data_IF_316169378733
#
_entry.id   IF_316169378733
#
_cell.length_a   1.000
_cell.length_b   1.000
_cell.length_c   1.000
_cell.angle_alpha   90.00
_cell.angle_beta   90.00
_cell.angle_gamma   90.00
#
_symmetry.space_group_name_H-M   'P 1'
#
loop_
_entity.id
_entity.type
_entity.pdbx_description
1 polymer ?
#
# COMPACT_ATOMS: atom_id res chain seq x y z
N UNK A 1 -36.08 -31.38 12.00
CA UNK A 1 -36.10 -32.84 12.23
C UNK A 1 -36.91 -33.15 13.37
N UNK A 2 -38.46 -33.45 13.38
CA UNK A 2 -39.09 -33.79 14.78
C UNK A 2 -38.25 -34.96 15.07
N UNK A 3 -37.72 -35.39 16.42
CA UNK A 3 -37.45 -36.36 16.68
C UNK A 3 -39.06 -36.51 18.07
N UNK A 4 -39.50 -36.98 17.30
CA UNK A 4 -41.04 -37.53 18.16
C UNK A 4 -39.92 -38.98 18.67
N UNK A 5 -39.51 -39.28 19.86
CA UNK A 5 -39.60 -40.25 20.16
C UNK A 5 -40.71 -41.07 20.62
N UNK A 6 -41.48 -42.21 20.32
CA UNK A 6 -42.45 -43.26 20.61
C UNK A 6 -41.70 -44.01 21.37
N UNK A 7 -41.72 -43.85 22.92
CA UNK A 7 -41.62 -45.17 23.78
C UNK A 7 -42.94 -45.61 24.40
N UNK A 8 -43.37 -47.10 23.86
CA UNK A 8 -44.35 -47.88 24.23
C UNK A 8 -44.39 -48.97 25.74
N UNK A 9 -44.84 -47.89 26.73
CA UNK A 9 -44.92 -48.85 27.85
C UNK A 9 -45.82 -50.08 27.61
N UNK A 10 -45.38 -50.95 28.32
CA UNK A 10 -46.68 -51.65 28.05
C UNK A 10 -46.84 -52.61 29.98
N UNK A 11 -47.81 -52.78 30.47
CA UNK A 11 -47.95 -53.46 31.36
C UNK A 11 -48.66 -55.18 31.44
N UNK A 12 -47.28 -55.72 31.57
CA UNK A 12 -48.00 -57.41 31.87
C UNK A 12 -48.46 -57.86 32.62
N UNK A 13 -49.44 -58.69 33.22
CA UNK A 13 -49.81 -58.85 34.68
C UNK A 13 -50.27 -60.63 34.64
N UNK A 14 -49.75 -60.96 35.78
CA UNK A 14 -49.48 -62.00 35.74
C UNK A 14 -51.27 -62.97 36.04
N UNK A 15 -51.98 -63.36 35.24
CA UNK A 15 -52.90 -63.96 34.99
C UNK A 15 -53.51 -65.67 35.98
N UNK A 16 -54.18 -66.43 35.56
CA UNK A 16 -54.30 -67.81 36.35
C UNK A 16 -53.34 -68.56 36.40
N UNK A 17 -52.45 -68.80 35.11
CA UNK A 17 -51.43 -69.43 34.92
C UNK A 17 -50.20 -69.15 34.09
N UNK A 18 -50.62 -68.00 33.27
CA UNK A 18 -49.39 -67.09 32.27
C UNK A 18 -49.15 -65.86 32.55
N UNK A 19 -48.19 -65.05 32.16
CA UNK A 19 -48.25 -63.01 31.55
C UNK A 19 -49.66 -63.29 30.55
N UNK A 20 -50.27 -62.36 30.83
CA UNK A 20 -50.99 -61.99 30.03
C UNK A 20 -51.09 -60.32 29.77
N UNK A 21 -51.29 -59.91 28.32
CA UNK A 21 -50.73 -58.16 28.02
C UNK A 21 -52.05 -57.77 28.67
N UNK A 22 -51.89 -56.72 29.32
CA UNK A 22 -53.18 -55.54 29.35
C UNK A 22 -53.15 -54.58 28.81
N UNK A 23 -54.27 -54.66 27.88
CA UNK A 23 -54.06 -53.04 27.31
C UNK A 23 -54.91 -52.20 27.95
N UNK A 24 -55.56 -52.49 29.09
CA UNK A 24 -56.08 -51.66 29.50
C UNK A 24 -55.49 -50.70 30.58
N UNK A 25 -54.57 -50.95 31.08
CA UNK A 25 -53.53 -50.08 31.51
C UNK A 25 -52.80 -49.58 30.89
N UNK A 26 -52.50 -49.69 29.63
CA UNK A 26 -51.29 -49.60 28.98
C UNK A 26 -51.55 -47.45 28.19
N UNK A 27 -50.47 -46.97 28.54
CA UNK A 27 -50.28 -45.56 28.70
C UNK A 27 -49.05 -45.17 27.70
N UNK A 28 -49.38 -44.57 26.68
CA UNK A 28 -48.88 -43.70 25.45
C UNK A 28 -48.60 -42.50 26.22
N UNK A 29 -47.06 -42.60 26.58
CA UNK A 29 -46.48 -41.26 27.07
C UNK A 29 -45.57 -40.55 25.38
N UNK A 30 -45.66 -39.34 25.50
CA UNK A 30 -44.57 -38.77 24.80
C UNK A 30 -43.93 -37.71 25.06
N UNK A 31 -43.06 -38.30 25.47
CA UNK A 31 -41.70 -37.72 25.31
C UNK A 31 -40.92 -36.66 24.54
N UNK A 32 -41.05 -35.21 25.12
CA UNK A 32 -40.86 -34.27 24.30
C UNK A 32 -39.04 -33.73 24.94
N UNK A 33 -38.58 -34.34 23.58
CA UNK A 33 -36.97 -33.59 23.46
C UNK A 33 -37.15 -32.66 22.57
N UNK A 34 -35.84 -31.65 23.84
CA UNK A 34 -35.89 -30.34 23.95
C UNK A 34 -35.34 -30.35 22.47
N UNK A 35 -35.13 -29.52 21.85
CA UNK A 35 -34.50 -29.12 20.42
C UNK A 35 -32.95 -28.70 21.22
N UNK A 36 -31.98 -28.99 20.83
CA UNK A 36 -30.70 -28.54 21.02
C UNK A 36 -30.59 -26.98 21.04
N UNK A 37 -30.09 -26.16 22.20
CA UNK A 37 -29.81 -25.09 22.09
C UNK A 37 -28.57 -24.38 21.32
N UNK A 38 -28.78 -23.34 20.40
CA UNK A 38 -27.55 -22.73 19.86
C UNK A 38 -27.73 -21.19 19.74
N UNK A 39 -26.63 -20.63 19.08
CA UNK A 39 -25.77 -19.26 19.07
C UNK A 39 -26.09 -19.26 18.15
N UNK A 40 -25.85 -18.16 17.34
CA UNK A 40 -25.87 -17.34 16.15
C UNK A 40 -24.22 -17.09 16.02
N UNK A 41 -23.34 -17.15 15.06
CA UNK A 41 -22.54 -16.65 14.91
C UNK A 41 -22.39 -16.29 13.42
N UNK A 42 -21.91 -14.57 13.29
CA UNK A 42 -22.00 -13.87 12.35
C UNK A 42 -20.65 -13.80 11.86
N UNK A 43 -20.09 -13.81 10.92
CA UNK A 43 -18.46 -13.79 10.67
C UNK A 43 -18.23 -12.67 9.24
N UNK A 44 -17.72 -11.65 9.72
CA UNK A 44 -17.62 -10.69 9.01
C UNK A 44 -16.02 -10.25 8.18
N UNK A 45 -15.76 -10.27 7.05
CA UNK A 45 -14.51 -9.83 6.53
C UNK A 45 -14.91 -8.07 5.76
N UNK A 46 -14.32 -7.16 6.77
CA UNK A 46 -14.82 -5.55 6.48
C UNK A 46 -14.24 -5.32 4.74
N UNK A 47 -14.71 -4.59 4.05
CA UNK A 47 -14.13 -4.48 2.93
C UNK A 47 -12.79 -3.56 2.85
N UNK A 48 -12.68 -2.81 3.85
CA UNK A 48 -10.91 -1.83 4.02
C UNK A 48 -10.27 -3.07 4.25
N UNK A 49 -10.29 -4.00 5.12
CA UNK A 49 -9.46 -5.30 5.72
C UNK A 49 -9.72 -6.33 4.69
N UNK A 50 -10.26 -6.13 3.30
CA UNK A 50 -10.40 -7.58 2.22
C UNK A 50 -8.98 -8.27 1.78
N UNK A 51 -9.16 -9.66 1.69
CA UNK A 51 -8.17 -10.54 1.44
C UNK A 51 -7.80 -11.79 1.76
N UNK A 52 -9.08 -12.30 2.35
CA UNK A 52 -9.36 -13.86 2.68
C UNK A 52 -10.80 -13.92 2.78
N UNK A 53 -11.17 -15.33 3.38
CA UNK A 53 -12.51 -15.79 3.72
C UNK A 53 -11.84 -16.46 5.26
N UNK A 54 -13.17 -16.59 5.66
CA UNK A 54 -13.18 -17.37 7.08
C UNK A 54 -13.61 -18.38 6.87
N UNK A 55 -13.36 -19.90 7.69
CA UNK A 55 -14.23 -21.61 7.56
C UNK A 55 -14.18 -21.98 9.20
N UNK A 56 -15.37 -22.04 10.16
CA UNK A 56 -16.94 -21.93 8.76
C UNK A 56 -17.20 -21.01 8.94
N UNK A 57 -17.89 -20.43 8.65
CA UNK A 57 -18.83 -19.16 8.03
C UNK A 57 -19.93 -18.62 9.16
N UNK A 58 -20.54 -17.74 9.10
CA UNK A 58 -22.29 -17.49 9.91
C UNK A 58 -23.09 -18.47 9.60
N UNK A 59 -23.75 -18.68 10.69
CA UNK A 59 -24.63 -20.34 11.13
C UNK A 59 -24.70 -20.27 12.65
N UNK A 60 -26.03 -21.08 12.80
CA UNK A 60 -26.13 -21.28 13.71
C UNK A 60 -25.24 -22.78 14.89
N UNK A 61 -24.57 -22.58 16.08
CA UNK A 61 -23.66 -23.52 16.37
C UNK A 61 -24.52 -23.97 18.00
N UNK A 62 -24.45 -25.32 18.22
CA UNK A 62 -24.48 -25.75 19.78
C UNK A 62 -24.26 -25.07 20.88
N UNK A 63 -25.10 -24.51 21.88
CA UNK A 63 -24.37 -23.63 23.10
C UNK A 63 -23.17 -24.28 23.82
N UNK A 64 -22.38 -23.66 24.46
CA UNK A 64 -21.63 -24.35 24.90
C UNK A 64 -20.40 -25.46 23.95
N UNK A 65 -20.34 -25.41 23.13
CA UNK A 65 -19.40 -25.95 22.02
C UNK A 65 -18.32 -24.79 21.70
N UNK A 66 -17.41 -25.26 20.90
CA UNK A 66 -16.12 -24.57 20.28
C UNK A 66 -16.49 -24.55 19.09
N UNK A 67 -16.68 -23.80 18.54
CA UNK A 67 -15.99 -23.50 16.96
C UNK A 67 -14.60 -23.28 16.95
N UNK A 68 -13.82 -23.76 15.71
CA UNK A 68 -12.77 -23.79 15.47
C UNK A 68 -12.59 -22.65 13.77
N UNK A 69 -12.68 -21.67 14.12
CA UNK A 69 -12.61 -20.50 13.22
C UNK A 69 -11.20 -20.57 11.90
N UNK A 70 -10.56 -20.69 10.92
CA UNK A 70 -9.99 -20.32 9.97
C UNK A 70 -9.71 -19.94 9.03
N UNK A 71 -8.87 -18.76 8.97
CA UNK A 71 -8.64 -17.57 8.04
C UNK A 71 -7.73 -18.19 6.95
N UNK A 72 -8.25 -17.91 5.68
CA UNK A 72 -7.69 -18.50 4.19
C UNK A 72 -7.29 -16.89 3.43
N UNK A 73 -6.24 -16.74 3.61
CA UNK A 73 -5.67 -15.21 2.82
C UNK A 73 -5.77 -15.60 2.07
N UNK A 74 -6.13 -14.78 0.69
CA UNK A 74 -5.72 -15.12 -0.82
C UNK A 74 -4.45 -14.90 -1.49
N UNK A 75 -4.36 -15.16 -2.78
CA UNK A 75 -2.63 -14.76 -2.71
C UNK A 75 -2.53 -13.01 -2.72
N UNK A 76 -1.40 -12.65 -2.32
CA UNK A 76 -1.17 -11.84 -2.31
C UNK A 76 -1.64 -10.56 -0.85
N UNK A 77 -2.01 -11.68 -0.11
CA UNK A 77 -2.73 -11.30 0.74
C UNK A 77 -1.82 -11.64 2.18
N UNK A 78 -1.97 -11.39 3.73
CA UNK A 78 -2.13 -12.19 4.61
C UNK A 78 -2.85 -11.82 6.07
N UNK A 79 -3.31 -13.10 6.95
CA UNK A 79 -3.82 -12.42 7.89
C UNK A 79 -3.63 -11.51 8.88
N UNK A 80 -4.39 -10.74 9.00
CA UNK A 80 -3.78 -9.28 9.78
C UNK A 80 -4.40 -9.78 11.26
N UNK A 81 -5.29 -9.77 11.77
CA UNK A 81 -5.69 -10.35 12.97
C UNK A 81 -7.74 -10.73 13.17
N UNK A 82 -7.90 -11.32 13.93
CA UNK A 82 -8.93 -11.30 14.92
C UNK A 82 -9.70 -10.44 15.38
N UNK A 83 -11.29 -9.78 15.20
CA UNK A 83 -11.42 -8.75 15.87
C UNK A 83 -13.05 -8.83 16.81
N UNK A 84 -13.60 -8.09 17.53
CA UNK A 84 -14.53 -8.02 18.02
C UNK A 84 -14.45 -9.22 19.06
N UNK A 85 -15.59 -10.33 18.85
CA UNK A 85 -15.62 -11.22 19.72
C UNK A 85 -14.08 -12.19 19.54
N UNK A 86 -13.44 -12.33 18.51
CA UNK A 86 -12.22 -12.87 18.62
C UNK A 86 -10.99 -11.89 18.57
N UNK A 87 -9.64 -12.44 18.90
CA UNK A 87 -8.56 -11.85 18.56
C UNK A 87 -7.81 -12.85 18.92
N UNK A 88 -6.35 -11.79 18.30
CA UNK A 88 -4.85 -12.11 17.85
C UNK A 88 -4.26 -12.65 16.44
N UNK A 89 -3.29 -12.74 16.32
CA UNK A 89 -3.17 -13.02 14.75
C UNK A 89 -2.54 -14.22 14.12
N UNK A 90 -3.32 -15.26 15.04
CA UNK A 90 -3.08 -16.90 14.60
C UNK A 90 -4.19 -17.02 13.73
N UNK A 91 -3.92 -17.56 12.64
CA UNK A 91 -5.02 -17.98 11.36
C UNK A 91 -5.90 -18.69 12.32
N UNK A 92 -5.76 -19.51 13.16
CA UNK A 92 -7.09 -20.32 13.73
C UNK A 92 -6.94 -19.86 15.10
N UNK A 93 -8.48 -19.68 15.16
CA UNK A 93 -8.93 -19.63 16.67
C UNK A 93 -10.16 -20.24 17.10
N UNK A 94 -10.04 -20.60 18.64
CA UNK A 94 -10.99 -21.38 18.81
C UNK A 94 -11.91 -20.36 19.61
N UNK A 95 -13.24 -20.46 19.31
CA UNK A 95 -14.34 -19.41 19.54
C UNK A 95 -15.44 -20.26 20.43
N UNK A 96 -15.50 -19.79 21.66
CA UNK A 96 -16.59 -20.56 22.23
C UNK A 96 -17.85 -20.16 22.08
N UNK A 97 -19.14 -20.93 22.10
CA UNK A 97 -20.28 -20.40 21.46
C UNK A 97 -21.06 -20.22 22.91
N UNK A 98 -21.50 -19.09 23.97
CA UNK A 98 -21.59 -18.89 25.01
C UNK A 98 -23.22 -17.73 25.28
N UNK A 99 -23.37 -17.33 24.00
CA UNK A 99 -24.00 -16.49 23.45
C UNK A 99 -24.45 -16.29 22.21
N UNK A 100 -24.86 -15.36 21.18
CA UNK A 100 -24.40 -14.96 20.00
C UNK A 100 -23.56 -14.61 19.54
N UNK A 101 -22.63 -14.28 18.32
CA UNK A 101 -21.07 -14.25 18.22
C UNK A 101 -21.32 -13.19 17.09
N UNK A 102 -20.23 -12.18 17.17
CA UNK A 102 -19.86 -11.34 15.86
C UNK A 102 -18.39 -11.16 16.13
N UNK A 103 -17.64 -12.17 14.76
CA UNK A 103 -16.35 -12.21 14.92
C UNK A 103 -16.00 -11.12 13.47
N UNK A 104 -14.58 -10.67 13.81
CA UNK A 104 -14.78 -9.87 12.47
C UNK A 104 -13.30 -10.70 12.04
N UNK A 105 -12.40 -10.30 10.32
CA UNK A 105 -11.54 -11.18 10.25
C UNK A 105 -10.33 -9.77 9.51
N UNK A 106 -9.56 -9.50 9.67
CA UNK A 106 -8.71 -8.28 8.96
C UNK A 106 -7.90 -8.92 8.53
N UNK A 107 -7.59 -8.58 7.14
CA UNK A 107 -6.45 -8.83 5.86
C UNK A 107 -5.53 -7.93 5.61
N UNK A 108 -4.40 -7.81 5.15
CA UNK A 108 -3.60 -6.87 4.28
C UNK A 108 -2.67 -7.18 3.16
N UNK A 109 -2.56 -6.73 2.20
CA UNK A 109 -1.83 -6.84 1.33
C UNK A 109 -0.50 -7.31 1.85
N UNK A 110 0.05 -7.84 1.27
CA UNK A 110 1.87 -8.36 1.69
C UNK A 110 2.56 -7.22 0.50
N UNK A 111 3.31 -6.18 1.19
CA UNK A 111 4.06 -5.25 0.53
C UNK A 111 4.59 -5.90 0.13
N UNK A 112 4.64 -5.86 -1.56
CA UNK A 112 6.04 -6.09 -2.74
C UNK A 112 6.90 -4.83 -2.32
N UNK A 113 8.62 -5.89 -1.88
CA UNK A 113 9.75 -4.62 -1.54
C UNK A 113 9.67 -3.99 -3.06
N UNK A 114 9.86 -2.69 -3.29
CA UNK A 114 9.88 -2.04 -4.54
C UNK A 114 11.41 -1.12 -4.12
N UNK A 115 12.18 -1.08 -5.72
CA UNK A 115 13.40 -0.73 -5.89
C UNK A 115 13.14 -0.10 -6.97
N UNK A 116 14.13 1.12 -7.29
CA UNK A 116 14.24 2.19 -7.84
C UNK A 116 15.30 3.17 -7.81
N UNK A 117 16.29 3.80 -8.97
CA UNK A 117 16.90 4.71 -8.97
C UNK A 117 17.13 5.90 -9.20
N UNK A 118 17.02 6.96 -9.15
CA UNK A 118 17.79 8.29 -9.64
C UNK A 118 19.32 7.49 -10.58
N UNK A 119 19.21 7.98 -11.99
CA UNK A 119 20.01 7.58 -12.87
C UNK A 119 20.81 8.58 -13.39
N UNK A 120 20.15 9.76 -13.96
CA UNK A 120 20.93 11.12 -14.69
C UNK A 120 19.57 12.00 -13.85
N UNK A 121 20.04 13.72 -14.37
CA UNK A 121 20.03 14.72 -13.55
C UNK A 121 20.41 15.69 -14.76
N UNK A 122 19.29 16.79 -15.87
CA UNK A 122 20.14 17.81 -16.45
C UNK A 122 19.03 18.65 -16.22
N UNK A 123 19.80 19.93 -16.38
CA UNK A 123 19.57 20.94 -16.45
C UNK A 123 19.37 21.51 -17.80
N UNK A 124 18.07 22.77 -18.02
CA UNK A 124 17.86 23.03 -19.39
C UNK A 124 17.47 24.26 -19.24
N UNK A 125 18.45 25.21 -19.57
CA UNK A 125 17.92 26.89 -19.91
C UNK A 125 18.52 27.34 -20.76
N UNK A 126 19.14 27.62 -22.29
CA UNK A 126 19.13 27.88 -23.01
C UNK A 126 18.16 26.93 -24.70
N UNK A 127 17.40 26.31 -24.14
CA UNK A 127 16.53 25.29 -24.59
C UNK A 127 16.88 23.70 -25.30
N UNK A 128 18.09 23.25 -24.66
CA UNK A 128 18.19 21.87 -25.04
C UNK A 128 19.47 21.55 -24.39
N UNK A 129 19.46 20.61 -23.26
CA UNK A 129 20.34 19.82 -22.20
C UNK A 129 21.65 20.60 -22.28
N UNK A 130 22.08 21.85 -21.25
CA UNK A 130 22.77 22.94 -20.60
C UNK A 130 23.51 22.14 -19.39
N UNK A 131 23.83 20.79 -19.38
CA UNK A 131 24.51 20.15 -19.00
C UNK A 131 24.32 19.25 -17.47
N UNK A 132 25.03 18.32 -17.64
CA UNK A 132 24.52 16.90 -16.06
C UNK A 132 25.02 17.87 -14.91
N UNK A 133 23.59 17.75 -13.97
CA UNK A 133 23.82 18.24 -13.28
C UNK A 133 25.14 17.76 -12.01
N UNK A 134 26.03 18.52 -11.72
CA UNK A 134 25.96 19.77 -11.02
C UNK A 134 26.67 20.74 -12.45
N UNK A 135 25.42 21.91 -12.88
CA UNK A 135 26.19 22.70 -14.19
C UNK A 135 26.75 24.37 -13.68
N UNK A 136 28.10 24.26 -14.02
CA UNK A 136 28.83 25.54 -13.90
C UNK A 136 28.99 26.91 -14.68
N UNK A 137 29.10 28.12 -14.14
CA UNK A 137 29.06 28.90 -14.99
C UNK A 137 27.37 29.50 -15.92
N UNK A 138 26.27 29.08 -15.37
CA UNK A 138 25.18 29.65 -15.18
C UNK A 138 24.95 31.01 -15.37
N UNK A 139 24.28 31.77 -16.95
CA UNK A 139 23.97 32.85 -16.78
C UNK A 139 23.16 33.59 -15.75
N UNK A 140 23.12 34.75 -15.26
CA UNK A 140 22.03 35.17 -14.44
C UNK A 140 21.04 35.63 -14.93
N UNK A 141 20.12 35.06 -14.25
CA UNK A 141 18.48 35.50 -15.16
C UNK A 141 18.19 34.88 -16.52
N UNK A 142 18.18 33.45 -15.85
CA UNK A 142 18.30 32.64 -16.96
C UNK A 142 16.78 31.83 -16.27
N UNK A 143 16.23 31.39 -17.35
CA UNK A 143 14.54 30.05 -16.83
C UNK A 143 15.14 28.95 -17.57
N UNK A 144 15.31 28.11 -16.10
CA UNK A 144 15.81 26.63 -15.93
C UNK A 144 14.64 25.98 -15.99
N UNK A 145 14.98 24.64 -16.48
CA UNK A 145 14.29 23.03 -16.31
C UNK A 145 15.12 22.06 -15.60
N UNK A 146 14.88 21.30 -14.97
CA UNK A 146 15.19 20.20 -14.19
C UNK A 146 14.58 18.57 -15.10
N UNK A 147 15.44 18.52 -15.06
CA UNK A 147 15.49 16.47 -16.20
C UNK A 147 15.76 15.34 -14.95
N UNK A 148 15.06 14.75 -14.70
CA UNK A 148 15.54 13.37 -13.63
C UNK A 148 14.96 12.30 -14.53
N UNK A 149 15.60 11.37 -14.69
CA UNK A 149 15.72 9.77 -15.41
C UNK A 149 15.29 9.32 -13.66
N UNK A 150 14.19 8.39 -13.44
CA UNK A 150 14.23 7.52 -12.52
C UNK A 150 13.99 5.98 -13.49
N UNK A 151 14.66 5.36 -12.60
CA UNK A 151 14.73 3.74 -13.42
C UNK A 151 13.81 2.66 -12.24
N UNK A 152 13.26 1.99 -12.74
CA UNK A 152 12.59 0.69 -12.06
C UNK A 152 13.69 -0.34 -11.94
N UNK A 153 13.67 -1.03 -11.12
CA UNK A 153 14.98 -1.86 -10.76
C UNK A 153 14.20 -3.27 -11.06
N UNK A 154 12.98 -3.09 -10.78
CA UNK A 154 12.28 -4.74 -10.07
C UNK A 154 11.87 -5.26 -11.82
N UNK A 155 11.82 -6.82 -11.28
CA UNK A 155 11.50 -7.64 -12.57
C UNK A 155 10.15 -7.69 -13.06
N UNK A 156 9.49 -6.70 -12.18
CA UNK A 156 7.97 -6.31 -12.60
C UNK A 156 7.59 -4.66 -12.46
N UNK A 157 6.39 -4.77 -13.42
CA UNK A 157 6.07 -3.13 -13.52
C UNK A 157 5.60 -2.34 -11.66
N UNK A 158 5.70 -1.56 -11.85
CA UNK A 158 5.94 -0.44 -10.39
C UNK A 158 5.14 0.36 -11.33
N UNK A 159 4.78 1.71 -10.19
CA UNK A 159 4.12 2.77 -10.24
C UNK A 159 5.21 3.43 -9.54
N UNK A 160 5.67 4.94 -10.41
CA UNK A 160 6.70 5.68 -10.46
C UNK A 160 6.05 7.26 -9.98
N UNK A 161 6.56 7.85 -9.28
CA UNK A 161 6.73 8.95 -8.97
C UNK A 161 7.51 10.15 -8.65
N UNK A 162 7.82 11.02 -8.12
CA UNK A 162 8.79 11.68 -7.80
C UNK A 162 8.41 13.17 -7.13
N UNK A 163 9.03 13.52 -6.41
CA UNK A 163 9.05 14.93 -5.56
C UNK A 163 10.37 15.78 -5.83
N UNK A 164 10.75 16.92 -6.04
CA UNK A 164 12.09 17.38 -5.76
C UNK A 164 11.33 19.46 -5.40
N UNK A 165 12.41 19.72 -4.64
CA UNK A 165 12.35 21.13 -5.13
C UNK A 165 14.18 21.52 -5.13
N UNK A 166 13.64 22.76 -5.99
CA UNK A 166 15.60 23.97 -5.55
C UNK A 166 15.45 24.87 -4.61
N UNK A 167 16.20 24.76 -4.04
CA UNK A 167 16.58 26.10 -2.93
C UNK A 167 17.47 27.06 -4.01
N UNK A 168 17.35 28.42 -3.97
CA UNK A 168 18.08 29.45 -3.70
C UNK A 168 19.39 29.18 -2.89
N UNK A 169 20.62 30.50 -3.57
CA UNK A 169 22.01 30.36 -2.92
C UNK A 169 21.79 31.26 -1.10
N UNK A 170 20.20 31.70 -1.19
CA UNK A 170 19.86 31.92 0.29
C UNK A 170 19.18 31.20 1.04
N UNK A 171 18.95 29.87 0.52
CA UNK A 171 17.71 28.90 1.14
C UNK A 171 16.60 28.88 0.77
N UNK A 172 15.91 29.87 0.16
CA UNK A 172 14.76 30.12 -0.47
C UNK A 172 14.38 28.98 -1.47
N UNK A 173 13.04 28.73 -1.44
CA UNK A 173 12.53 27.48 -2.65
C UNK A 173 12.39 28.16 -3.69
N UNK A 174 12.74 27.79 -4.76
CA UNK A 174 13.36 28.47 -6.34
C UNK A 174 11.90 27.25 -7.05
N UNK A 175 11.58 26.51 -6.83
CA UNK A 175 11.28 25.45 -7.55
C UNK A 175 10.46 24.50 -6.27
N UNK A 176 9.15 23.39 -6.20
CA UNK A 176 8.82 22.53 -6.13
C UNK A 176 7.61 21.91 -7.21
N UNK A 177 8.10 20.55 -7.13
CA UNK A 177 7.35 19.92 -8.22
C UNK A 177 7.57 18.42 -8.08
N UNK A 178 6.14 17.91 -8.44
CA UNK A 178 5.76 16.67 -7.87
C UNK A 178 5.10 15.74 -9.72
N UNK A 179 5.68 14.63 -9.81
CA UNK A 179 4.70 13.77 -10.74
C UNK A 179 4.47 12.43 -10.32
N UNK A 180 3.58 11.75 -11.26
CA UNK A 180 3.17 10.39 -11.22
C UNK A 180 3.18 9.76 -12.25
N UNK A 181 4.63 9.29 -13.21
CA UNK A 181 4.60 8.54 -14.31
C UNK A 181 3.54 7.39 -14.58
N UNK A 182 2.63 7.08 -13.75
CA UNK A 182 1.81 5.60 -13.69
C UNK A 182 2.71 4.98 -13.66
N UNK A 183 2.39 3.49 -14.76
CA UNK A 183 3.38 2.20 -14.66
C UNK A 183 4.41 2.06 -15.39
N UNK A 184 5.41 2.04 -14.85
CA UNK A 184 6.71 1.99 -15.59
C UNK A 184 7.06 0.19 -15.85
N UNK A 185 7.47 -0.30 -17.00
CA UNK A 185 7.83 -1.66 -17.43
C UNK A 185 9.02 -2.29 -16.61
N UNK A 186 8.63 -3.49 -16.39
CA UNK A 186 9.61 -4.69 -15.86
C UNK A 186 11.03 -4.00 -16.05
N UNK A 187 11.78 -4.73 -15.53
CA UNK A 187 13.11 -5.55 -16.14
C UNK A 187 14.14 -3.52 -16.41
N UNK A 188 15.12 -2.96 -16.32
CA UNK A 188 15.62 -1.58 -15.95
C UNK A 188 15.05 -0.93 -16.95
N UNK A 189 13.60 -0.24 -16.70
CA UNK A 189 12.85 0.85 -17.52
C UNK A 189 13.30 2.18 -16.83
N UNK A 190 13.41 2.97 -17.31
CA UNK A 190 13.81 4.39 -17.66
C UNK A 190 12.61 5.02 -17.77
N UNK A 191 12.34 6.18 -17.14
CA UNK A 191 11.44 7.06 -17.06
C UNK A 191 11.87 8.25 -16.73
N UNK A 192 11.99 9.36 -17.40
CA UNK A 192 12.26 11.07 -17.71
C UNK A 192 10.75 12.19 -17.32
N UNK A 193 11.00 12.47 -16.16
CA UNK A 193 10.16 13.78 -15.11
C UNK A 193 10.86 15.14 -15.33
N UNK A 194 10.29 15.63 -16.19
CA UNK A 194 10.34 16.66 -16.12
C UNK A 194 9.99 17.81 -16.02
N UNK A 195 10.23 19.20 -15.05
CA UNK A 195 9.63 20.13 -14.59
C UNK A 195 8.47 20.52 -15.58
N UNK A 196 7.56 20.93 -14.49
CA UNK A 196 6.01 21.25 -15.43
C UNK A 196 6.04 22.91 -15.93
N UNK A 197 7.25 23.62 -15.26
CA UNK A 197 7.44 25.30 -15.09
C UNK A 197 8.94 25.01 -15.40
N UNK A 198 9.31 26.66 -15.71
CA UNK A 198 10.59 27.06 -15.61
C UNK A 198 10.48 28.09 -14.51
N UNK A 199 11.63 27.31 -13.99
CA UNK A 199 12.15 28.29 -12.47
C UNK A 199 13.05 29.53 -12.84
N UNK A 200 13.11 30.24 -12.09
CA UNK A 200 14.54 31.37 -12.40
C UNK A 200 15.63 31.82 -11.63
N UNK A 201 16.91 31.74 -12.43
CA UNK A 201 17.69 31.26 -12.05
C UNK A 201 18.68 32.93 -11.86
N UNK A 202 17.84 33.82 -10.94
CA UNK A 202 18.26 35.43 -10.60
C UNK A 202 19.18 36.04 -9.58
N UNK A 203 19.45 34.94 -8.90
CA UNK A 203 20.97 35.07 -8.17
C UNK A 203 21.88 34.55 -8.22
N UNK A 204 23.38 35.40 -7.79
CA UNK A 204 24.43 34.94 -8.14
C UNK A 204 24.47 33.90 -6.44
N UNK A 205 25.38 32.65 -7.45
CA UNK A 205 25.92 31.31 -6.31
C UNK A 205 25.15 30.65 -6.65
N UNK A 206 25.30 30.04 -5.58
CA UNK A 206 24.60 28.04 -5.57
C UNK A 206 23.23 27.87 -5.79
N UNK A 207 23.17 27.22 -6.39
CA UNK A 207 21.30 26.26 -6.41
C UNK A 207 21.60 25.20 -5.76
N UNK A 208 20.64 24.50 -4.99
CA UNK A 208 20.97 23.10 -4.58
C UNK A 208 19.74 22.72 -5.40
N UNK A 209 19.74 21.23 -4.78
CA UNK A 209 18.29 20.55 -4.88
C UNK A 209 18.54 19.21 -3.91
N UNK A 210 17.00 19.09 -3.33
CA UNK A 210 16.13 17.45 -2.74
C UNK A 210 15.17 17.32 -4.25
N UNK A 211 16.17 15.35 -4.09
CA UNK A 211 14.75 14.66 -5.46
C UNK A 211 14.80 13.64 -4.31
N UNK A 212 13.35 13.19 -4.27
CA UNK A 212 12.97 11.76 -4.23
C UNK A 212 12.35 11.28 -4.74
N UNK A 213 13.05 9.79 -5.81
CA UNK A 213 12.31 8.78 -6.12
C UNK A 213 11.46 8.21 -5.28
N UNK A 214 10.57 8.10 -5.55
CA UNK A 214 8.58 7.23 -5.13
C UNK A 214 8.05 6.12 -6.34
N UNK A 215 8.41 4.87 -5.75
CA UNK A 215 7.71 3.40 -6.02
C UNK A 215 6.65 3.03 -5.30
N UNK A 216 5.84 2.38 -5.95
CA UNK A 216 4.66 1.14 -5.79
C UNK A 216 3.06 1.67 -5.87
N UNK A 217 2.37 2.04 -4.98
CA UNK A 217 0.69 2.75 -5.06
C UNK A 217 0.79 3.81 -4.88
N UNK A 218 0.67 4.65 -5.67
CA UNK A 218 0.34 6.31 -5.33
C UNK A 218 -0.19 7.00 -4.30
N UNK A 219 -1.34 5.93 -4.13
CA UNK A 219 -1.59 6.68 -2.13
C UNK A 219 -1.33 6.05 -1.29
N UNK A 220 -0.27 5.15 -1.32
CA UNK A 220 0.86 4.92 -0.04
C UNK A 220 2.26 4.35 -0.78
N UNK A 221 3.01 5.77 -1.44
CA UNK A 221 4.05 5.27 -2.12
C UNK A 221 5.66 5.07 -1.26
N UNK A 222 6.33 4.30 -1.63
CA UNK A 222 7.73 4.21 -0.62
C UNK A 222 8.88 5.05 -1.81
N UNK A 223 9.71 5.50 -0.70
CA UNK A 223 10.64 6.35 -0.95
C UNK A 223 11.97 5.61 -1.95
N UNK A 224 12.01 5.34 -2.68
CA UNK A 224 13.01 4.21 -3.21
C UNK A 224 14.75 4.71 -3.39
N UNK A 225 14.89 6.27 -3.41
CA UNK A 225 15.91 7.39 -4.20
C UNK A 225 16.04 8.35 -3.21
N UNK A 226 16.89 8.57 -3.21
CA UNK A 226 16.82 10.01 -2.53
C UNK A 226 18.40 10.63 -3.14
N UNK A 227 18.22 11.89 -3.46
CA UNK A 227 19.37 12.74 -4.02
C UNK A 227 19.34 14.23 -3.52
N UNK A 228 20.38 14.20 -3.02
CA UNK A 228 20.48 15.96 -2.42
C UNK A 228 21.96 16.56 -3.15
N UNK A 229 21.99 17.16 -3.55
CA UNK A 229 23.06 17.87 -3.90
C UNK A 229 22.85 19.65 -4.52
N UNK A 230 24.29 20.10 -5.12
CA UNK A 230 24.50 20.79 -5.69
C UNK A 230 23.25 20.96 -7.26
N UNK A 231 22.92 21.88 -7.74
CA UNK A 231 22.19 22.27 -8.98
C UNK A 231 22.85 22.58 -10.02
N UNK A 232 23.42 23.92 -9.41
CA UNK A 232 24.07 25.18 -10.69
C UNK A 232 24.67 25.51 -9.88
N UNK A 233 26.05 26.39 -10.61
CA UNK A 233 26.69 27.57 -10.06
C UNK A 233 25.85 28.85 -10.89
N UNK A 234 25.38 30.15 -10.23
CA UNK A 234 24.70 30.96 -11.51
C UNK A 234 26.01 32.11 -11.44
N UNK A 235 26.59 32.81 -12.29
CA UNK A 235 27.61 34.25 -11.86
C UNK A 235 26.68 35.03 -12.96
N UNK A 236 27.53 36.56 -12.81
CA UNK A 236 27.17 37.70 -13.65
C UNK A 236 27.91 37.02 -14.79
N UNK A 237 27.15 37.53 -16.18
CA UNK A 237 28.27 37.01 -17.44
C UNK A 237 29.26 38.25 -17.14
N UNK A 238 30.50 37.91 -17.60
CA UNK A 238 32.09 38.29 -18.09
C UNK A 238 31.75 38.98 -19.04
N UNK A 239 31.87 40.36 -18.72
CA UNK A 239 30.98 41.41 -20.08
C UNK A 239 32.41 41.56 -20.83
N UNK A 240 32.26 41.31 -22.17
CA UNK A 240 32.73 41.36 -23.28
C UNK A 240 34.02 42.37 -23.20
N UNK A 241 35.31 41.51 -23.80
CA UNK A 241 36.41 42.66 -23.37
C UNK A 241 35.90 43.79 -24.49
N UNK A 242 36.11 45.05 -24.31
CA UNK A 242 36.06 45.81 -25.18
C UNK A 242 37.41 45.61 -25.27
N UNK A 243 37.66 45.38 -27.21
CA UNK A 243 38.79 45.78 -27.16
C UNK A 243 38.81 47.04 -28.12
N UNK A 244 40.01 47.94 -27.12
CA UNK A 244 40.25 49.34 -27.13
C UNK A 244 40.76 49.20 -28.32
N UNK A 245 41.21 50.21 -29.41
CA UNK A 245 41.22 50.02 -30.37
C UNK A 245 43.18 50.40 -30.63
N UNK A 246 43.82 49.54 -31.16
CA UNK A 246 44.99 49.83 -31.29
C UNK A 246 45.39 51.14 -32.29
N UNK A 247 45.80 52.32 -31.55
CA UNK A 247 46.13 53.16 -32.91
C UNK A 247 47.45 53.15 -32.79
N UNK A 248 47.83 53.31 -33.86
CA UNK A 248 48.95 53.05 -34.50
C UNK A 248 49.80 54.76 -34.45
N UNK A 249 50.12 54.84 -33.37
CA UNK A 249 50.62 56.70 -33.19
C UNK A 249 52.07 56.93 -33.81
N UNK A 250 52.74 56.53 -34.54
CA UNK A 250 53.68 56.50 -35.26
C UNK A 250 54.25 55.33 -36.25
N UNK A 251 55.02 55.45 -37.02
CA UNK A 251 55.55 54.83 -37.95
C UNK A 251 57.22 55.22 -37.94
N UNK A 252 58.07 54.43 -37.47
CA UNK A 252 59.83 54.81 -37.85
C UNK A 252 59.92 54.08 -38.90
N UNK A 253 60.68 54.32 -39.81
CA UNK A 253 60.94 54.20 -41.16
C UNK A 253 62.79 53.88 -40.22
N UNK A 254 63.17 52.63 -40.59
CA UNK A 254 64.36 52.38 -40.95
C UNK A 254 65.18 52.31 -42.29
#
# INVERSE_FOLDING_TARGET
HDCNTTVFLWLERWMKDHWGYDSSASKVVSLKIPEPETFHLSVFVPSWAYGGYVQPGSGDYLANSTVTLRAYPLSGYRFLSWGVDASGTSTTYNLYMNSDKYVEAYFEKIPVPVEGTIIRKELEFSGSGDGIVPVANVPLGVRAKLHVWGRNDMSISQGMGIYWFVADPEGYVAEVYTDWAGTIGPYPTDHEFISSGQFDLNKVGKYTFWIELLMGDRDNPEMVDLDIGELCTVEVAVPEPEFAAFEIIEYLKV
#
